data_IF_857663089540
#
_entry.id   IF_857663089540
#
_cell.length_a   1.000
_cell.length_b   1.000
_cell.length_c   1.000
_cell.angle_alpha   90.00
_cell.angle_beta   90.00
_cell.angle_gamma   90.00
#
_symmetry.space_group_name_H-M   'P 1'
#
loop_
_entity.id
_entity.type
_entity.pdbx_description
1 polymer ?
#
# COMPACT_ATOMS: atom_id res chain seq x y z
N UNK A 1 7.22 0.90 11.73
CA UNK A 1 7.88 -0.49 11.52
C UNK A 1 8.33 -0.82 12.83
N UNK A 2 8.62 0.32 13.80
CA UNK A 2 9.00 0.59 15.32
C UNK A 2 8.48 -0.98 15.89
N UNK A 3 8.79 -1.13 16.73
CA UNK A 3 8.50 -2.07 18.22
C UNK A 3 7.52 -1.40 18.62
N UNK A 4 6.42 -2.15 18.76
CA UNK A 4 5.22 -1.73 19.64
C UNK A 4 4.16 -1.07 18.83
N UNK A 5 4.96 -0.01 17.85
CA UNK A 5 4.12 0.70 16.88
C UNK A 5 3.33 -0.13 15.77
N UNK A 6 3.40 -1.28 15.27
CA UNK A 6 2.91 -1.95 13.97
C UNK A 6 2.17 -2.85 14.91
N UNK A 7 2.67 -3.65 15.97
CA UNK A 7 1.63 -4.44 16.92
C UNK A 7 -0.06 -3.79 17.47
N UNK A 8 0.94 -2.34 17.55
CA UNK A 8 -0.90 -1.78 17.91
C UNK A 8 -1.67 -1.04 16.85
N UNK A 9 -1.17 -0.61 15.91
CA UNK A 9 -1.86 -0.75 14.88
C UNK A 9 -2.51 -1.88 13.57
N UNK A 10 -1.92 -3.09 14.14
CA UNK A 10 -2.81 -4.08 13.58
C UNK A 10 -3.56 -4.98 14.68
N UNK A 11 -3.40 -4.74 15.52
CA UNK A 11 -4.52 -5.02 17.30
C UNK A 11 -5.88 -4.77 16.19
N UNK A 12 -6.82 -5.38 17.66
CA UNK A 12 -8.25 -5.41 17.10
C UNK A 12 -9.01 -3.89 17.00
N UNK A 13 -8.08 -2.96 18.16
CA UNK A 13 -8.44 -1.60 18.33
C UNK A 13 -7.74 -0.51 17.05
N UNK A 14 -6.73 -1.58 16.59
CA UNK A 14 -6.02 -0.98 15.58
C UNK A 14 -6.53 -0.53 14.64
N UNK A 15 -6.35 0.81 13.61
CA UNK A 15 -6.92 1.07 12.67
C UNK A 15 -6.44 1.27 11.37
N UNK A 16 -5.35 -0.05 11.22
CA UNK A 16 -4.81 -0.66 9.67
C UNK A 16 -5.62 -1.42 9.32
N UNK A 17 -6.21 -2.08 10.27
CA UNK A 17 -7.48 -2.84 10.05
C UNK A 17 -8.84 -2.39 9.69
N UNK A 18 -8.93 -1.36 10.00
CA UNK A 18 -10.84 -0.86 9.81
C UNK A 18 -9.95 0.07 8.89
N UNK A 19 -9.30 1.01 8.21
CA UNK A 19 -8.66 1.82 7.07
C UNK A 19 -8.52 0.90 5.98
N UNK A 20 -8.63 -0.35 6.06
CA UNK A 20 -8.07 -1.33 5.09
C UNK A 20 -9.04 -2.07 4.72
N UNK A 21 -10.48 -1.88 5.34
CA UNK A 21 -11.67 -2.44 4.88
C UNK A 21 -12.89 -1.69 4.67
N UNK A 22 -12.65 -0.35 4.88
CA UNK A 22 -13.08 0.81 5.04
C UNK A 22 -13.13 1.61 3.38
N UNK A 23 -11.52 0.97 2.98
CA UNK A 23 -11.23 1.23 1.53
C UNK A 23 -11.44 0.22 0.67
N UNK A 24 -11.93 -1.11 0.81
CA UNK A 24 -12.27 -2.12 0.46
C UNK A 24 -13.91 -2.27 0.19
N UNK A 25 -14.98 -1.74 1.09
CA UNK A 25 -15.92 -1.54 1.59
C UNK A 25 -16.60 0.06 0.17
N UNK A 26 -15.77 0.63 0.02
CA UNK A 26 -16.05 1.90 -0.63
C UNK A 26 -15.34 1.44 -1.76
N UNK A 27 -14.68 0.29 -2.38
CA UNK A 27 -14.53 -0.14 -3.81
C UNK A 27 -13.49 0.33 -4.17
N UNK A 28 -12.08 0.81 -3.16
CA UNK A 28 -11.21 1.20 -3.61
C UNK A 28 -10.21 -0.45 -4.07
N UNK A 29 -9.82 -0.61 -4.88
CA UNK A 29 -9.75 -2.16 -5.49
C UNK A 29 -7.95 -2.39 -5.45
N UNK A 30 -7.49 -1.06 -5.69
CA UNK A 30 -6.09 -0.96 -6.26
C UNK A 30 -5.23 -0.47 -4.73
N UNK A 31 -4.37 -1.11 -3.87
CA UNK A 31 -4.10 -0.82 -2.75
C UNK A 31 -2.22 -0.79 -2.87
N UNK A 32 -1.53 0.20 -2.65
CA UNK A 32 -0.04 0.08 -1.64
C UNK A 32 0.21 0.20 -0.73
N UNK A 33 1.09 -0.91 0.06
CA UNK A 33 1.30 -0.97 1.51
C UNK A 33 2.92 -0.11 1.50
N UNK A 34 2.78 0.99 2.36
CA UNK A 34 4.36 1.43 2.99
C UNK A 34 4.46 1.37 4.13
N UNK A 35 5.41 0.32 4.47
CA UNK A 35 5.77 0.14 5.65
C UNK A 35 6.82 1.25 6.53
N UNK A 36 6.38 2.29 7.18
CA UNK A 36 7.20 3.34 7.42
C UNK A 36 7.80 3.57 8.46
N UNK A 37 8.76 4.22 8.95
CA UNK A 37 9.91 4.28 9.74
C UNK A 37 10.77 3.31 10.07
N UNK A 38 11.45 2.94 8.44
CA UNK A 38 12.12 1.90 8.78
C UNK A 38 13.60 1.61 9.28
N UNK A 39 13.45 3.13 9.90
CA UNK A 39 14.68 3.77 10.28
C UNK A 39 14.96 3.25 11.36
N UNK A 40 13.90 3.34 12.29
CA UNK A 40 13.36 3.26 13.46
C UNK A 40 12.78 2.09 14.26
N UNK A 41 13.63 1.28 13.05
CA UNK A 41 13.63 -0.85 13.53
C UNK A 41 14.89 -0.95 14.17
N UNK A 42 14.52 -1.91 14.94
CA UNK A 42 16.12 -2.71 15.65
C UNK A 42 16.49 -3.84 14.68
N UNK A 43 17.73 -3.79 14.33
CA UNK A 43 18.68 -2.52 13.94
C UNK A 43 17.56 -2.25 12.59
N UNK A 44 18.20 -0.76 12.63
CA UNK A 44 17.94 0.13 11.61
C UNK A 44 18.12 -0.57 10.21
N UNK A 45 16.71 -0.40 9.70
CA UNK A 45 16.61 -0.56 8.11
C UNK A 45 16.54 -2.35 7.83
N UNK A 46 16.21 -2.79 9.57
CA UNK A 46 16.06 -4.48 9.11
C UNK A 46 14.82 -5.16 8.44
N UNK A 47 16.02 -5.93 7.43
CA UNK A 47 14.89 -7.43 6.32
C UNK A 47 14.35 -7.77 7.40
N UNK A 48 14.39 -8.41 8.34
CA UNK A 48 13.72 -9.14 8.74
C UNK A 48 12.09 -8.82 9.93
N UNK A 49 12.48 -8.17 10.44
CA UNK A 49 11.47 -6.95 10.70
C UNK A 49 10.39 -6.40 9.61
N UNK A 50 11.11 -6.04 8.44
CA UNK A 50 10.52 -5.57 7.44
C UNK A 50 9.35 -7.35 6.50
N UNK A 51 9.93 -8.31 6.61
CA UNK A 51 9.48 -9.77 6.30
C UNK A 51 8.19 -9.64 7.03
N UNK A 52 8.16 -9.59 8.19
CA UNK A 52 7.58 -10.52 9.46
C UNK A 52 6.11 -8.92 9.02
N UNK A 53 6.34 -7.81 9.04
CA UNK A 53 5.47 -7.26 9.03
C UNK A 53 4.40 -7.09 7.19
N UNK A 54 5.58 -7.70 6.54
CA UNK A 54 4.82 -7.52 5.27
C UNK A 54 4.10 -9.47 5.10
N UNK A 55 4.74 -10.19 6.05
CA UNK A 55 3.72 -11.23 6.04
C UNK A 55 2.32 -11.25 6.95
N UNK A 56 2.11 -10.71 7.97
CA UNK A 56 1.04 -10.49 8.74
C UNK A 56 -0.18 -9.72 8.01
N UNK A 57 0.53 -8.47 7.20
CA UNK A 57 0.11 -7.65 6.13
C UNK A 57 -0.70 -8.36 5.22
N UNK A 58 0.28 -9.24 4.56
CA UNK A 58 -0.13 -10.01 3.41
C UNK A 58 -1.25 -10.91 3.85
N UNK A 59 -1.34 -11.24 4.93
CA UNK A 59 -2.08 -12.76 5.80
C UNK A 59 -3.93 -11.74 6.03
N UNK A 60 -3.59 -10.55 6.22
CA UNK A 60 -4.52 -9.23 6.72
C UNK A 60 -5.55 -8.84 5.55
N UNK A 61 -4.56 -8.49 4.15
CA UNK A 61 -5.35 -8.13 3.26
C UNK A 61 -6.00 -8.98 2.11
N UNK A 62 -5.50 -10.52 2.21
CA UNK A 62 -5.82 -11.62 1.54
C UNK A 62 -7.21 -11.95 2.54
N UNK A 63 -7.63 -11.85 3.76
CA UNK A 63 -9.00 -11.46 4.56
C UNK A 63 -9.96 -10.60 4.49
N UNK A 64 -9.53 -9.36 4.19
CA UNK A 64 -10.09 -8.46 3.66
C UNK A 64 -10.69 -8.45 2.56
N UNK A 65 -10.46 -9.29 1.66
CA UNK A 65 -10.10 -9.77 0.23
C UNK A 65 -9.64 -9.26 -0.77
N UNK A 66 -8.59 -8.59 -0.90
CA UNK A 66 -7.56 -8.03 -1.39
C UNK A 66 -6.54 -9.21 -2.34
N UNK A 67 -6.56 -9.36 -3.89
CA UNK A 67 -5.53 -10.03 -4.34
C UNK A 67 -4.00 -9.54 -3.55
N UNK A 68 -3.04 -10.53 -2.97
CA UNK A 68 -1.95 -9.60 -2.27
C UNK A 68 -0.99 -9.92 -3.30
N UNK A 69 -0.86 -10.22 -4.01
CA UNK A 69 -0.08 -10.83 -5.08
C UNK A 69 0.05 -9.19 -6.43
N UNK A 70 -1.41 -8.31 -5.90
CA UNK A 70 -1.58 -6.88 -6.97
C UNK A 70 -1.02 -6.48 -5.42
N UNK A 71 -0.81 -6.07 -4.44
CA UNK A 71 -0.61 -5.02 -3.51
C UNK A 71 1.21 -4.98 -3.65
N UNK A 72 1.80 -4.19 -4.20
CA UNK A 72 3.23 -3.79 -3.61
C UNK A 72 3.22 -3.29 -2.63
N UNK A 73 4.74 -3.71 -1.60
CA UNK A 73 4.70 -3.69 -0.46
C UNK A 73 6.26 -2.76 -0.58
N UNK A 74 6.29 -1.66 -0.07
CA UNK A 74 7.88 -0.75 -0.24
C UNK A 74 7.81 -0.32 1.44
N UNK A 75 9.14 -0.90 1.63
CA UNK A 75 9.69 0.13 2.69
C UNK A 75 10.30 1.33 2.60
N UNK A 76 9.91 2.27 3.76
CA UNK A 76 10.15 3.53 3.57
C UNK A 76 10.45 4.50 4.59
N UNK A 77 11.14 5.09 4.17
CA UNK A 77 11.49 6.25 5.77
C UNK A 77 11.15 7.68 5.14
N UNK A 78 9.74 7.84 5.54
CA UNK A 78 9.17 9.59 5.10
C UNK A 78 9.69 10.45 5.51
N UNK A 79 10.87 10.18 6.85
CA UNK A 79 11.35 11.28 7.29
C UNK A 79 12.59 11.40 7.09
N UNK A 80 13.40 10.44 6.24
CA UNK A 80 14.88 10.77 6.02
C UNK A 80 14.76 10.73 3.70
N UNK A 81 13.22 10.70 3.93
CA UNK A 81 13.16 10.40 2.04
C UNK A 81 13.33 9.19 1.18
N UNK A 82 13.97 7.35 2.36
CA UNK A 82 14.56 6.59 2.01
C UNK A 82 13.23 5.81 1.37
N UNK A 83 13.47 5.23 -0.22
CA UNK A 83 12.43 4.90 -1.53
C UNK A 83 11.46 5.53 -1.20
N UNK A 84 11.20 6.87 -1.22
CA UNK A 84 9.67 7.61 -1.54
C UNK A 84 10.27 8.16 -3.02
N UNK A 85 11.31 8.56 -3.80
CA UNK A 85 11.36 8.73 -4.67
C UNK A 85 12.32 7.90 -5.84
N UNK A 86 13.54 7.90 -4.64
CA UNK A 86 14.99 7.35 -5.22
C UNK A 86 14.66 6.51 -4.26
N UNK A 87 16.04 5.31 -4.64
CA UNK A 87 16.57 3.96 -3.96
C UNK A 87 17.32 4.67 -2.70
N UNK A 88 16.73 3.81 -1.54
CA UNK A 88 18.00 3.94 -0.21
C UNK A 88 18.59 3.22 -0.55
N UNK A 89 19.73 3.95 -0.56
CA UNK A 89 21.63 2.80 -0.20
C UNK A 89 21.47 1.90 0.71
N UNK A 90 20.41 2.57 2.02
CA UNK A 90 20.42 2.02 3.62
C UNK A 90 20.00 0.53 3.49
N UNK A 91 18.82 0.30 2.19
CA UNK A 91 18.09 -0.81 2.13
C UNK A 91 18.91 -1.65 1.34
N UNK A 92 19.78 -2.08 1.07
CA UNK A 92 20.48 -3.08 -0.38
C UNK A 92 19.82 -4.74 -0.43
N UNK A 93 19.17 -4.78 0.68
CA UNK A 93 19.05 -6.47 0.81
C UNK A 93 16.87 -6.19 -0.31
N UNK A 94 16.44 -4.89 -0.34
CA UNK A 94 15.34 -4.65 -1.23
C UNK A 94 15.79 -4.61 -2.54
N UNK A 95 14.98 -5.81 -3.04
CA UNK A 95 14.68 -6.07 -4.32
C UNK A 95 14.20 -5.44 -5.58
N UNK A 96 13.31 -4.37 -4.32
CA UNK A 96 11.64 -3.79 -5.19
C UNK A 96 10.68 -4.89 -4.95
N UNK A 97 9.61 -4.32 -5.15
CA UNK A 97 7.96 -4.61 -4.95
C UNK A 97 7.76 -5.33 -6.35
N UNK A 98 7.10 -6.40 -6.61
CA UNK A 98 6.41 -6.96 -7.60
C UNK A 98 4.69 -6.68 -7.74
N UNK A 99 4.44 -6.01 -8.54
CA UNK A 99 2.59 -6.29 -8.67
C UNK A 99 2.36 -7.56 -9.74
N UNK A 100 1.72 -8.06 -10.23
CA UNK A 100 1.18 -9.22 -10.80
C UNK A 100 -0.06 -8.40 -12.09
N UNK A 101 0.43 -9.06 -12.74
CA UNK A 101 -0.83 -8.85 -14.05
C UNK A 101 -2.22 -9.30 -13.03
N UNK A 102 -3.43 -8.60 -13.96
CA UNK A 102 -4.99 -8.73 -13.06
C UNK A 102 -6.04 -7.81 -13.92
N UNK A 103 -6.74 -7.85 -13.56
CA UNK A 103 -8.47 -6.76 -14.24
C UNK A 103 -7.75 -5.57 -14.60
N UNK A 104 -7.01 -5.14 -13.84
CA UNK A 104 -6.33 -3.71 -13.89
C UNK A 104 -5.11 -3.27 -14.34
N UNK A 105 -4.52 -4.25 -14.68
CA UNK A 105 -3.17 -4.44 -15.25
C UNK A 105 -3.00 -5.34 -15.73
N UNK A 106 -2.31 -5.18 -17.04
CA UNK A 106 -2.53 -5.90 -18.06
C UNK A 106 -1.15 -7.08 -18.26
N UNK A 107 0.10 -6.28 -17.76
CA UNK A 107 1.32 -7.26 -17.27
C UNK A 107 2.19 -7.14 -15.93
N UNK A 108 3.23 -7.63 -15.28
CA UNK A 108 3.51 -7.85 -13.98
C UNK A 108 4.64 -5.99 -14.42
N UNK A 109 4.26 -5.79 -12.93
CA UNK A 109 5.05 -4.53 -12.68
C UNK A 109 5.98 -4.53 -11.89
N UNK A 110 7.13 -4.04 -11.83
CA UNK A 110 7.71 -3.73 -10.87
C UNK A 110 8.47 -2.74 -10.28
N UNK A 111 9.36 -2.34 -9.21
CA UNK A 111 9.67 -0.67 -9.02
C UNK A 111 10.70 -1.40 -7.22
N UNK A 112 11.58 -0.15 -7.09
CA UNK A 112 11.72 -0.09 -5.84
C UNK A 112 11.23 1.00 -5.01
N UNK A 113 10.65 2.48 -5.60
CA UNK A 113 10.14 3.28 -4.96
C UNK A 113 8.81 3.17 -4.47
N UNK A 114 8.39 4.30 -3.92
CA UNK A 114 7.30 4.36 -3.87
C UNK A 114 6.16 5.12 -4.81
N UNK A 115 6.50 5.99 -5.50
CA UNK A 115 6.59 6.77 -6.49
C UNK A 115 6.57 6.21 -7.62
N UNK A 116 7.29 4.92 -7.49
CA UNK A 116 6.96 3.82 -8.92
C UNK A 116 5.66 3.29 -8.58
N UNK A 117 5.63 2.86 -7.15
CA UNK A 117 4.55 1.80 -6.99
C UNK A 117 2.99 2.83 -7.15
N UNK A 118 3.14 4.06 -6.97
CA UNK A 118 1.72 5.27 -7.35
C UNK A 118 1.67 5.44 -9.09
N UNK A 119 2.64 5.56 -9.62
CA UNK A 119 2.87 5.18 -11.13
C UNK A 119 2.27 4.24 -12.05
N UNK A 120 2.45 2.76 -11.11
CA UNK A 120 2.02 1.54 -11.61
C UNK A 120 0.36 1.37 -10.89
N UNK A 121 -0.17 1.96 -10.32
CA UNK A 121 -1.68 2.25 -10.72
C UNK A 121 -2.78 3.22 -11.85
N UNK A 122 -3.29 1.45 -11.92
CA UNK A 122 -3.85 1.75 -13.28
C UNK A 122 -5.34 2.82 -13.08
N UNK A 123 -5.48 3.26 -14.27
CA UNK A 123 -6.63 4.42 -14.56
C UNK A 123 -7.54 3.85 -13.94
N UNK A 124 -8.54 4.20 -13.30
CA UNK A 124 -10.00 4.02 -13.53
C UNK A 124 -10.58 3.83 -14.26
N UNK A 125 -11.63 3.23 -14.79
CA UNK A 125 -12.20 3.27 -16.12
C UNK A 125 -13.76 4.17 -15.17
N UNK A 126 -13.56 5.24 -16.11
CA UNK A 126 -14.68 6.03 -16.48
C UNK A 126 -16.02 5.53 -16.34
N UNK A 127 -17.11 5.89 -15.66
CA UNK A 127 -18.46 5.44 -16.22
C UNK A 127 -19.37 6.25 -17.50
N UNK A 128 -19.07 6.61 -17.89
CA UNK A 128 -19.27 7.21 -19.41
C UNK A 128 -20.59 6.73 -20.17
N UNK A 129 -20.60 5.11 -19.94
CA UNK A 129 -21.65 4.90 -20.61
C UNK A 129 -22.88 3.93 -19.39
N UNK A 130 -22.84 4.55 -18.50
CA UNK A 130 -23.97 4.50 -17.42
C UNK A 130 -24.84 5.66 -17.51
N UNK A 131 -26.14 5.63 -16.80
CA UNK A 131 -27.37 6.78 -16.88
C UNK A 131 -26.68 8.04 -15.82
N UNK A 132 -26.58 8.84 -16.15
CA UNK A 132 -26.47 10.05 -15.60
C UNK A 132 -26.84 10.08 -13.71
N UNK A 133 -26.21 10.46 -12.77
CA UNK A 133 -26.40 10.27 -11.45
C UNK A 133 -25.72 11.37 -10.95
N UNK A 134 -26.12 12.48 -10.82
CA UNK A 134 -25.76 14.14 -10.03
C UNK A 134 -26.47 14.39 -9.01
N UNK A 135 -25.43 14.25 -7.50
CA UNK A 135 -25.97 14.68 -6.57
C UNK A 135 -25.68 16.35 -6.46
N UNK A 136 -27.07 16.58 -6.03
CA UNK A 136 -26.99 18.35 -6.17
C UNK A 136 -25.98 18.24 -4.82
N UNK A 137 -25.19 19.43 -4.82
CA UNK A 137 -24.13 19.61 -3.58
C UNK A 137 -24.68 21.01 -2.88
N UNK A 138 -25.05 22.24 -4.10
CA UNK A 138 -25.49 23.40 -3.61
C UNK A 138 -26.38 23.81 -4.85
N UNK A 139 -27.35 24.96 -4.03
CA UNK A 139 -28.24 25.74 -5.23
C UNK A 139 -28.21 26.79 -5.20
N UNK A 140 -27.68 27.77 -6.11
CA UNK A 140 -27.64 29.23 -6.25
C UNK A 140 -28.33 29.48 -7.10
N UNK A 141 -29.28 30.77 -6.70
CA UNK A 141 -30.31 31.74 -7.38
C UNK A 141 -29.99 33.11 -8.00
#
# INVERSE_FOLDING_TARGET
AGVGEFEAGISKNGQTREHALLAFTLGVKQMIVGVNKMDSTEPPYSEARFNEIKKEVHAYVKKVGYNPDQVPYVPISGWHGDNMIDESAKMGWYKGWTKKAGKDIPKDVGGKTLLEALDAIAPPSRPTKLPLRLPLQDVYK
#
